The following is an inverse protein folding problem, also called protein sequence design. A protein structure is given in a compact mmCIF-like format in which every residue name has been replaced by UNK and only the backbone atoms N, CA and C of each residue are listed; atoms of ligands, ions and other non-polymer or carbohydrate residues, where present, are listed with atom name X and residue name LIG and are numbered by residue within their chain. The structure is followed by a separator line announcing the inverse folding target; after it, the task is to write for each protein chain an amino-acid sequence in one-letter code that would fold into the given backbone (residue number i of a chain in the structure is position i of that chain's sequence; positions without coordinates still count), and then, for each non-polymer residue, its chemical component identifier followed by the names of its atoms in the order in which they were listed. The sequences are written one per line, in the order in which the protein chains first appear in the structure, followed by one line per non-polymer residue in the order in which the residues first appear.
data_IF_398836407391
#
_entry.id   IF_398836407391
#
_cell.length_a   1.000
_cell.length_b   1.000
_cell.length_c   1.000
_cell.angle_alpha   90.00
_cell.angle_beta   90.00
_cell.angle_gamma   90.00
#
_symmetry.space_group_name_H-M   'P 1'
#
loop_
_entity.id
_entity.type
_entity.pdbx_description
1 polymer ?
#
# COMPACT_ATOMS: atom_id res chain seq x y z
N UNK A 1 -9.90 9.39 -12.42
CA UNK A 1 -9.34 9.92 -11.57
C UNK A 1 -8.48 11.09 -11.00
N UNK A 2 -9.46 11.77 -10.41
CA UNK A 2 -9.49 13.81 -10.29
C UNK A 2 -8.37 13.51 -8.60
N UNK A 3 -6.97 14.48 -9.57
CA UNK A 3 -6.05 14.78 -8.23
C UNK A 3 -4.55 13.78 -8.35
N UNK A 4 -4.55 12.91 -9.55
CA UNK A 4 -3.28 12.66 -10.18
C UNK A 4 -2.43 13.30 -10.65
N UNK A 5 -1.64 13.69 -10.55
CA UNK A 5 -0.26 14.76 -10.74
C UNK A 5 0.95 14.31 -10.78
N UNK A 6 1.39 13.54 -12.09
CA UNK A 6 2.58 13.53 -12.08
C UNK A 6 3.77 14.70 -12.98
N UNK A 7 5.09 14.75 -12.21
CA UNK A 7 6.25 15.57 -12.74
C UNK A 7 7.49 14.81 -12.66
N UNK A 8 7.48 13.79 -11.86
CA UNK A 8 8.61 12.90 -12.44
C UNK A 8 8.00 11.24 -12.09
N UNK A 9 9.02 9.86 -12.26
CA UNK A 9 9.16 8.74 -12.34
C UNK A 9 9.66 8.52 -11.18
N UNK A 10 10.72 9.19 -10.73
CA UNK A 10 11.28 8.61 -9.21
C UNK A 10 10.85 8.95 -8.41
N UNK A 11 9.62 9.53 -7.93
CA UNK A 11 9.29 10.05 -6.83
C UNK A 11 9.65 11.21 -5.95
N UNK A 12 11.08 11.31 -6.47
CA UNK A 12 11.42 12.71 -5.96
C UNK A 12 10.87 13.98 -5.99
N UNK A 13 10.07 14.57 -6.92
CA UNK A 13 9.25 15.85 -7.03
C UNK A 13 8.22 16.23 -6.30
N UNK A 14 8.21 16.86 -6.02
CA UNK A 14 7.32 18.03 -4.52
C UNK A 14 5.99 18.12 -5.36
N UNK A 15 5.77 18.05 -6.95
CA UNK A 15 4.86 19.08 -7.76
C UNK A 15 3.93 17.01 -7.82
N UNK A 16 4.58 15.99 -7.42
CA UNK A 16 3.60 14.75 -7.90
C UNK A 16 2.38 15.14 -6.62
N UNK A 17 1.53 14.60 -6.85
CA UNK A 17 -0.04 14.70 -6.18
C UNK A 17 -0.62 13.62 -6.61
N UNK A 18 -0.83 13.03 -5.54
CA UNK A 18 -1.59 11.29 -5.78
C UNK A 18 -2.17 11.22 -4.36
N UNK A 19 -3.55 10.31 -4.61
CA UNK A 19 -3.99 9.93 -3.25
C UNK A 19 -3.52 8.79 -3.03
N UNK A 20 -3.82 8.13 -1.82
CA UNK A 20 -4.03 6.49 -1.38
C UNK A 20 -4.82 5.86 -1.95
N UNK A 21 -6.11 6.38 -1.88
CA UNK A 21 -7.11 5.34 -3.47
C UNK A 21 -6.22 5.52 -5.06
N UNK A 22 -5.91 6.29 -5.53
CA UNK A 22 -5.28 5.99 -6.76
C UNK A 22 -3.98 4.88 -6.57
N UNK A 23 -3.20 5.22 -5.57
CA UNK A 23 -2.14 3.89 -5.92
C UNK A 23 -2.68 2.37 -5.32
N UNK A 24 -3.96 2.63 -4.50
CA UNK A 24 -4.52 1.49 -4.03
C UNK A 24 -5.11 0.75 -5.47
N UNK A 25 -6.16 1.46 -5.95
CA UNK A 25 -6.63 1.43 -7.57
C UNK A 25 -5.50 0.73 -8.30
N UNK A 26 -4.39 1.49 -8.45
CA UNK A 26 -3.42 0.53 -9.77
C UNK A 26 -2.90 -0.03 -9.03
N UNK A 27 -2.71 -0.53 -7.20
CA UNK A 27 -2.13 -1.68 -7.60
C UNK A 27 -3.30 -3.34 -7.59
N UNK A 28 -4.29 -3.05 -7.34
CA UNK A 28 -5.60 -3.74 -7.94
C UNK A 28 -5.61 -3.85 -9.47
N UNK A 29 -5.55 -2.68 -10.16
CA UNK A 29 -5.35 -3.05 -11.52
C UNK A 29 -4.33 -3.72 -12.10
N UNK A 30 -3.15 -3.71 -11.45
CA UNK A 30 -1.67 -4.42 -11.66
C UNK A 30 -1.79 -5.96 -11.70
N UNK A 31 -2.43 -6.44 -10.65
CA UNK A 31 -2.86 -7.26 -9.93
C UNK A 31 -3.44 -8.21 -10.60
N UNK A 32 -4.46 -7.53 -11.66
CA UNK A 32 -4.94 -8.20 -12.91
C UNK A 32 -4.75 -8.38 -14.37
N UNK A 33 -3.47 -7.42 -14.15
CA UNK A 33 -3.01 -7.60 -15.50
C UNK A 33 -1.87 -8.70 -15.69
N UNK A 34 -1.48 -9.08 -16.84
CA UNK A 34 -0.47 -10.00 -17.35
C UNK A 34 0.36 -10.23 -16.95
N UNK A 35 1.45 -9.42 -16.65
CA UNK A 35 2.19 -9.32 -16.43
C UNK A 35 2.61 -8.80 -14.28
N UNK A 36 1.42 -9.22 -13.92
CA UNK A 36 1.02 -9.27 -12.36
C UNK A 36 2.06 -10.04 -11.54
N UNK A 37 2.57 -11.41 -11.55
CA UNK A 37 3.69 -12.10 -11.17
C UNK A 37 4.95 -10.95 -11.36
N UNK A 38 5.38 -10.73 -12.55
CA UNK A 38 6.59 -9.78 -12.31
C UNK A 38 6.38 -8.20 -11.86
N UNK A 39 5.40 -7.72 -11.74
CA UNK A 39 4.86 -6.36 -11.26
C UNK A 39 5.31 -6.95 -9.31
N UNK A 40 4.65 -7.74 -8.96
CA UNK A 40 4.93 -8.39 -7.50
C UNK A 40 5.93 -9.02 -6.84
N UNK A 41 6.59 -9.80 -7.97
CA UNK A 41 8.40 -10.36 -8.19
C UNK A 41 9.18 -8.77 -8.21
N UNK A 42 8.42 -7.87 -8.33
CA UNK A 42 9.84 -7.05 -8.38
C UNK A 42 9.87 -5.41 -7.09
N UNK A 43 8.79 -6.36 -6.39
CA UNK A 43 8.41 -5.45 -5.14
C UNK A 43 9.64 -5.70 -3.78
N UNK A 44 10.01 -4.87 -2.78
CA UNK A 44 10.63 -4.82 -1.54
C UNK A 44 9.28 -6.33 -0.84
N UNK A 45 9.95 -7.09 -0.19
CA UNK A 45 9.13 -8.01 0.76
C UNK A 45 9.87 -7.42 2.06
N UNK A 46 8.90 -7.63 3.02
CA UNK A 46 8.44 -7.23 4.37
C UNK A 46 9.30 -8.25 5.31
N UNK A 47 10.62 -8.05 5.66
CA UNK A 47 11.38 -8.43 7.11
C UNK A 47 12.45 -9.60 5.99
N UNK A 48 12.70 -9.00 4.49
CA UNK A 48 13.50 -10.27 3.64
C UNK A 48 14.17 -9.79 2.78
N UNK A 49 13.63 -8.69 1.71
CA UNK A 49 13.85 -7.90 0.36
C UNK A 49 14.06 -6.74 0.40
N UNK A 50 14.33 -5.85 -0.37
CA UNK A 50 14.62 -4.60 -0.99
C UNK A 50 14.48 -3.79 0.68
N UNK A 51 14.05 -2.36 -0.01
CA UNK A 51 13.73 -1.44 1.64
C UNK A 51 12.80 -2.07 2.45
N UNK A 52 12.27 -3.18 2.44
CA UNK A 52 11.42 -3.96 3.31
C UNK A 52 12.11 -4.80 4.29
N UNK A 53 13.40 -4.83 4.06
CA UNK A 53 13.87 -6.22 4.46
C UNK A 53 14.43 -5.94 6.50
N UNK A 54 14.44 -4.77 6.32
CA UNK A 54 14.81 -3.99 8.33
C UNK A 54 13.46 -3.51 8.51
N UNK A 55 12.36 -4.19 8.06
CA UNK A 55 10.91 -4.02 8.73
C UNK A 55 10.05 -5.20 8.49
N UNK A 56 9.28 -4.80 9.87
CA UNK A 56 8.25 -5.79 10.78
C UNK A 56 8.81 -7.16 11.23
N UNK A 57 9.78 -7.10 11.44
CA UNK A 57 10.68 -8.55 12.39
C UNK A 57 9.48 -8.72 13.64
N UNK A 58 9.44 -10.24 13.88
CA UNK A 58 8.53 -10.35 14.57
C UNK A 58 7.53 -10.74 14.44
N UNK A 59 6.74 -9.70 13.34
CA UNK A 59 5.67 -9.86 13.67
C UNK A 59 4.65 -10.62 12.23
N UNK A 60 3.43 -10.63 11.98
CA UNK A 60 2.97 -11.92 10.78
C UNK A 60 3.01 -11.12 9.87
N UNK A 61 3.78 -9.63 9.81
CA UNK A 61 3.89 -9.25 8.15
C UNK A 61 5.50 -9.79 7.70
N UNK A 62 6.09 -10.54 7.87
CA UNK A 62 6.74 -10.88 7.52
C UNK A 62 6.67 -12.26 6.27
N UNK A 63 7.30 -11.50 5.01
CA UNK A 63 7.02 -12.11 4.11
C UNK A 63 5.66 -12.51 3.40
N UNK A 64 4.84 -11.69 4.09
CA UNK A 64 3.66 -11.09 3.83
C UNK A 64 2.81 -10.31 3.43
N UNK A 65 3.71 -8.92 3.52
CA UNK A 65 3.38 -7.98 2.49
C UNK A 65 4.49 -7.20 1.55
N UNK A 66 4.23 -7.15 0.35
CA UNK A 66 4.71 -6.96 -1.04
C UNK A 66 4.81 -5.32 -1.10
N UNK A 67 5.78 -4.84 -1.05
CA UNK A 67 5.30 -3.27 -1.31
C UNK A 67 6.85 -2.21 -1.74
N UNK A 68 6.32 -1.07 -1.57
CA UNK A 68 6.97 -0.10 -1.85
C UNK A 68 7.42 0.92 -0.73
N UNK A 69 8.34 1.64 -0.15
CA UNK A 69 8.52 2.80 1.02
C UNK A 69 8.56 4.10 -0.13
N UNK A 70 7.97 4.89 0.89
CA UNK A 70 8.46 6.37 -0.09
C UNK A 70 8.84 7.23 1.54
N UNK A 71 9.82 8.24 1.53
CA UNK A 71 10.09 8.74 2.15
C UNK A 71 10.81 10.60 1.38
N UNK A 72 10.75 11.18 1.86
CA UNK A 72 10.80 13.07 1.71
C UNK A 72 10.81 13.48 3.04
N UNK A 73 11.24 14.54 3.46
CA UNK A 73 10.77 15.61 3.86
C UNK A 73 9.68 15.97 4.68
N UNK A 74 9.42 15.30 5.65
CA UNK A 74 7.44 15.88 5.79
C UNK A 74 6.76 14.93 5.07
N UNK A 75 7.57 13.87 4.41
CA UNK A 75 5.91 13.35 3.97
C UNK A 75 6.53 11.50 4.01
N UNK A 76 5.91 10.62 4.40
CA UNK A 76 6.42 9.32 4.63
C UNK A 76 5.02 8.28 3.77
N UNK A 77 5.40 7.40 2.89
CA UNK A 77 4.27 6.49 2.45
C UNK A 77 4.75 5.00 2.21
N UNK A 78 3.96 4.81 2.61
CA UNK A 78 4.11 2.88 2.36
C UNK A 78 2.42 1.98 1.33
N UNK A 79 2.89 1.81 0.42
CA UNK A 79 1.82 0.77 -0.79
C UNK A 79 2.11 -0.45 -0.96
N UNK A 80 1.28 -1.26 -1.22
CA UNK A 80 1.72 -2.92 -1.73
C UNK A 80 0.67 -3.20 -1.23
N UNK A 81 0.52 -5.00 -1.74
CA UNK A 81 -0.03 -6.22 -1.35
C UNK A 81 0.25 -6.69 -0.08
N UNK A 82 -0.93 -6.88 0.48
CA UNK A 82 -0.60 -7.87 1.89
C UNK A 82 -1.71 -8.62 2.19
N UNK A 83 -0.52 -9.94 2.05
CA UNK A 83 -1.76 -11.08 1.85
C UNK A 83 -2.16 -11.47 3.53
N UNK A 84 -3.40 -11.84 3.22
CA UNK A 84 -4.81 -12.03 4.34
C UNK A 84 -4.60 -13.43 4.61
N UNK A 85 -6.12 -13.87 5.14
CA UNK A 85 -6.36 -14.94 5.13
C UNK A 85 -7.60 -15.29 4.11
N UNK A 86 -8.07 -14.08 3.91
CA UNK A 86 -9.10 -13.61 2.78
C UNK A 86 -8.93 -13.80 1.20
N UNK A 87 -7.76 -13.51 1.14
CA UNK A 87 -6.91 -13.07 -0.14
C UNK A 87 -6.00 -11.74 -0.17
N UNK A 88 -5.61 -11.55 -1.46
CA UNK A 88 -4.83 -10.10 -1.27
C UNK A 88 -5.47 -8.69 -0.96
N UNK A 89 -4.90 -7.57 0.10
CA UNK A 89 -5.39 -5.79 0.21
C UNK A 89 -4.70 -5.57 -0.53
N UNK A 90 -4.99 -4.66 -0.99
CA UNK A 90 -4.33 -3.37 -1.84
C UNK A 90 -4.06 -1.91 -0.78
N UNK A 91 -3.16 -2.11 -0.26
CA UNK A 91 -2.98 -1.02 0.53
C UNK A 91 -2.23 0.02 0.25
N UNK A 92 -2.68 1.36 0.43
CA UNK A 92 -1.57 2.15 0.24
C UNK A 92 -1.40 3.62 1.75
N UNK A 93 -0.50 4.16 1.94
CA UNK A 93 -1.32 4.94 3.27
C UNK A 93 0.23 6.29 2.71
N UNK A 94 -0.32 7.68 2.81
CA UNK A 94 0.40 8.41 2.96
C UNK A 94 0.24 9.45 4.02
N UNK A 95 0.84 9.35 4.46
CA UNK A 95 1.72 10.93 5.69
C UNK A 95 1.96 12.07 5.02
N UNK A 96 1.57 13.37 5.61
CA UNK A 96 2.09 14.82 5.64
C UNK A 96 2.77 15.05 6.18
N UNK A 97 3.44 15.71 6.49
CA UNK A 97 3.74 16.34 7.84
C UNK A 97 4.92 16.33 8.96
N UNK A 98 5.13 17.04 9.56
CA UNK A 98 6.64 16.68 10.72
C UNK A 98 6.29 15.54 11.94
N UNK A 99 5.65 15.41 11.49
CA UNK A 99 5.50 13.93 12.68
C UNK A 99 4.61 12.72 11.60
N UNK A 100 5.08 11.72 10.87
CA UNK A 100 4.60 10.42 9.99
C UNK A 100 5.60 9.24 10.82
N UNK A 101 5.56 8.83 11.80
CA UNK A 101 6.35 7.52 12.16
C UNK A 101 5.86 6.43 11.59
N UNK A 102 7.03 5.63 11.08
CA UNK A 102 7.19 4.33 10.25
C UNK A 102 6.03 2.99 11.56
N UNK A 103 6.16 3.71 12.86
CA UNK A 103 5.42 2.78 13.63
C UNK A 103 4.15 2.88 13.50
N UNK A 104 3.40 3.70 13.26
CA UNK A 104 1.97 3.78 13.04
C UNK A 104 1.66 3.06 11.73
N UNK A 105 2.16 3.30 10.50
CA UNK A 105 2.16 2.75 9.43
C UNK A 105 2.32 1.58 9.62
N UNK A 106 2.90 0.54 10.23
CA UNK A 106 2.99 -0.77 10.31
C UNK A 106 2.00 -1.38 11.71
N UNK A 107 1.48 -0.83 12.33
CA UNK A 107 0.45 -1.05 13.19
C UNK A 107 -1.14 -0.60 12.63
N UNK A 108 -1.41 0.46 11.64
CA UNK A 108 -2.10 0.08 10.41
C UNK A 108 -2.52 -1.40 9.95
N UNK A 109 -1.12 -1.62 9.24
CA UNK A 109 -0.90 -2.72 8.45
C UNK A 109 -0.97 -3.86 9.27
N UNK A 110 -0.76 -4.02 10.54
CA UNK A 110 -0.90 -5.24 11.58
C UNK A 110 -2.77 -5.19 11.85
N UNK A 111 -2.83 -4.54 12.31
CA UNK A 111 -4.45 -4.21 12.38
C UNK A 111 -5.44 -4.80 11.25
N UNK A 112 -5.37 -3.86 9.40
CA UNK A 112 -5.66 -4.60 8.69
C UNK A 112 -5.37 -5.77 8.44
N UNK A 113 -4.28 -6.92 8.87
CA UNK A 113 -3.83 -8.23 8.78
C UNK A 113 -5.14 -8.94 9.57
N UNK A 114 -5.41 -8.49 10.80
CA UNK A 114 -6.35 -8.86 11.90
C UNK A 114 -7.85 -8.39 11.61
N UNK A 115 -8.46 -7.63 11.06
CA UNK A 115 -9.11 -7.25 10.42
C UNK A 115 -9.54 -8.33 9.42
N UNK A 116 -9.15 -8.80 8.58
CA UNK A 116 -9.40 -9.49 7.24
C UNK A 116 -10.07 -10.60 8.32
N UNK A 117 -9.53 -11.40 9.13
CA UNK A 117 -10.22 -12.47 9.94
C UNK A 117 -11.69 -12.13 10.37
N UNK A 118 -12.45 -11.19 10.34
CA UNK A 118 -13.49 -10.98 10.66
C UNK A 118 -14.58 -11.62 10.45
N UNK A 119 -15.39 -12.65 10.06
CA UNK A 119 -16.36 -12.75 9.11
C UNK A 119 -17.16 -11.97 8.87
N UNK A 120 -17.73 -10.40 10.08
CA UNK A 120 -19.04 -10.11 9.64
C UNK A 120 -18.55 -9.07 8.74
N UNK A 121 -17.68 -8.86 8.23
CA UNK A 121 -17.54 -7.97 7.25
C UNK A 121 -17.85 -8.17 5.85
N UNK A 122 -19.11 -8.76 5.51
CA UNK A 122 -19.25 -9.01 4.01
C UNK A 122 -20.47 -7.65 3.69
N UNK A 123 -20.54 -7.06 4.21
CA UNK A 123 -21.73 -5.41 3.86
C UNK A 123 -20.65 -5.68 2.48
N UNK A 124 -21.52 -5.39 1.55
CA UNK A 124 -21.04 -4.71 -0.34
C UNK A 124 -20.81 -3.41 -0.03
N UNK A 125 -19.84 -2.55 0.16
CA UNK A 125 -19.62 -1.61 0.31
C UNK A 125 -20.13 -1.19 -1.38
N UNK A 126 -21.51 -0.99 -1.36
CA UNK A 126 -21.81 -0.71 -2.64
C UNK A 126 -21.00 1.04 -3.08
N UNK A 127 -20.16 1.01 -4.04
CA UNK A 127 -19.60 2.36 -4.82
C UNK A 127 -20.56 3.17 -5.45
N UNK A 128 -21.09 4.63 -4.63
CA UNK A 128 -21.78 5.14 -5.54
C UNK A 128 -21.40 5.18 -7.09
N UNK A 129 -22.39 4.74 -7.85
CA UNK A 129 -22.31 5.03 -9.16
C UNK A 129 -21.42 6.47 -9.18
N UNK A 130 -20.36 6.22 -10.36
CA UNK A 130 -20.06 7.83 -10.77
C UNK A 130 -20.99 8.73 -11.22
N UNK A 131 -20.92 9.70 -11.14
CA UNK A 131 -21.58 10.94 -12.06
C UNK A 131 -21.38 11.15 -13.45
N UNK A 132 -22.22 11.03 -14.39
CA UNK A 132 -21.83 10.81 -15.82
C UNK A 132 -20.84 12.49 -16.07
#
# INVERSE_FOLDING_TARGET
MTGLRLRDGSGLSRGNRLTSRSLSVLLWRMAQHPLAAYYQASMAIAGQRGTLRNYFWGTPLVGRFWGKTGTLSGVRSISGILETTDGPRYVSMIANGSYAPNSVMGQILLASQRISRCPAWTAAVTLPAEPD
#
